data_IF_851173916704
#
_entry.id   IF_851173916704
#
_cell.length_a   1.000
_cell.length_b   1.000
_cell.length_c   1.000
_cell.angle_alpha   90.00
_cell.angle_beta   90.00
_cell.angle_gamma   90.00
#
_symmetry.space_group_name_H-M   'P 1'
#
loop_
_entity.id
_entity.type
_entity.pdbx_description
1 polymer ?
#
# COMPACT_ATOMS: atom_id res chain seq x y z
N UNK A 1 19.75 15.90 -16.47
CA UNK A 1 19.42 16.96 -16.63
C UNK A 1 18.19 17.19 -15.45
N UNK A 2 18.25 17.47 -14.52
CA UNK A 2 17.36 17.88 -13.79
C UNK A 2 16.15 19.07 -13.85
N UNK A 3 14.82 18.63 -14.09
CA UNK A 3 13.59 19.41 -14.34
C UNK A 3 13.53 20.47 -13.33
N UNK A 4 14.04 21.41 -13.38
CA UNK A 4 13.55 22.26 -12.02
C UNK A 4 12.23 22.86 -11.91
N UNK A 5 11.16 22.14 -12.21
CA UNK A 5 9.94 21.97 -12.22
C UNK A 5 9.22 21.06 -12.00
N UNK A 6 8.34 20.55 -10.98
CA UNK A 6 7.81 19.36 -9.99
C UNK A 6 7.48 18.61 -11.07
N UNK A 7 7.52 18.58 -12.39
CA UNK A 7 7.08 17.82 -13.22
C UNK A 7 7.93 16.05 -13.23
N UNK A 8 7.60 15.50 -13.15
CA UNK A 8 8.02 13.83 -13.63
C UNK A 8 8.62 13.78 -15.03
N UNK A 9 9.98 13.09 -15.13
CA UNK A 9 10.40 12.42 -15.74
C UNK A 9 9.64 11.25 -16.43
N UNK A 10 10.01 11.38 -18.14
CA UNK A 10 9.29 10.31 -18.71
C UNK A 10 9.59 9.03 -18.17
N UNK A 11 10.65 8.71 -17.24
CA UNK A 11 11.16 7.68 -16.39
C UNK A 11 9.65 6.90 -15.39
N UNK A 12 9.90 8.60 -14.41
CA UNK A 12 9.23 7.94 -13.51
C UNK A 12 8.05 8.14 -13.35
N UNK A 13 7.45 9.01 -15.15
CA UNK A 13 6.05 8.55 -15.24
C UNK A 13 5.60 7.02 -15.58
N UNK A 14 6.68 6.74 -16.36
CA UNK A 14 6.79 5.03 -16.72
C UNK A 14 6.16 3.96 -15.18
N UNK A 15 7.44 4.65 -14.17
CA UNK A 15 7.58 3.66 -13.18
C UNK A 15 6.03 4.37 -12.47
N UNK A 16 5.24 5.01 -12.38
CA UNK A 16 4.21 5.17 -11.45
C UNK A 16 3.37 4.32 -11.91
N UNK A 17 3.09 4.95 -13.34
CA UNK A 17 1.98 3.80 -14.04
C UNK A 17 2.19 2.34 -14.04
N UNK A 18 3.34 2.10 -13.92
CA UNK A 18 3.72 0.33 -13.87
C UNK A 18 3.59 0.02 -12.57
N UNK A 19 3.23 0.61 -11.98
CA UNK A 19 3.37 0.62 -10.35
C UNK A 19 1.93 0.68 -9.69
N UNK A 20 1.08 1.57 -10.73
CA UNK A 20 -0.48 1.96 -10.78
C UNK A 20 -1.22 0.80 -11.09
N UNK A 21 -0.59 0.31 -12.17
CA UNK A 21 -1.53 -0.86 -12.79
C UNK A 21 -1.15 -2.24 -11.84
N UNK A 22 0.45 -2.23 -11.15
CA UNK A 22 0.33 -3.26 -10.53
C UNK A 22 -0.47 -3.61 -8.88
N UNK A 23 -0.52 -2.21 -8.31
CA UNK A 23 -0.98 -2.10 -7.38
C UNK A 23 -2.88 -2.32 -7.55
N UNK A 24 -3.09 -1.98 -8.72
CA UNK A 24 -5.11 -2.08 -8.87
C UNK A 24 -5.06 -3.59 -9.04
N UNK A 25 -3.95 -4.23 -9.61
CA UNK A 25 -4.06 -5.80 -10.37
C UNK A 25 -4.41 -6.26 -9.24
N UNK A 26 -2.72 -6.34 -7.98
CA UNK A 26 -3.26 -7.13 -6.62
C UNK A 26 -4.21 -6.36 -5.99
N UNK A 27 -4.78 -5.53 -5.78
CA UNK A 27 -6.07 -5.19 -5.31
C UNK A 27 -7.21 -6.37 -5.54
N UNK A 28 -7.25 -6.30 -6.79
CA UNK A 28 -8.62 -7.07 -7.37
C UNK A 28 -8.32 -8.44 -7.23
N UNK A 29 -7.28 -9.01 -7.94
CA UNK A 29 -6.81 -10.74 -7.84
C UNK A 29 -7.23 -11.00 -6.70
N UNK A 30 -6.81 -10.65 -5.20
CA UNK A 30 -6.65 -11.07 -3.88
C UNK A 30 -7.96 -10.23 -3.22
N UNK A 31 -9.61 -9.28 -3.86
CA UNK A 31 -10.33 -9.02 -3.29
C UNK A 31 -11.17 -10.16 -2.56
N UNK A 32 -11.01 -11.38 -3.15
CA UNK A 32 -11.90 -11.95 -2.31
C UNK A 32 -11.36 -13.10 -1.24
N UNK A 33 -10.15 -12.67 -0.91
CA UNK A 33 -9.81 -13.52 0.02
C UNK A 33 -8.46 -12.94 1.05
N UNK A 34 -7.53 -11.75 -0.03
CA UNK A 34 -6.75 -11.52 1.08
C UNK A 34 -6.14 -10.26 0.77
N UNK A 35 -7.04 -9.32 0.31
CA UNK A 35 -6.88 -7.68 -0.83
C UNK A 35 -6.13 -7.03 0.17
N UNK A 36 -6.47 -6.85 1.57
CA UNK A 36 -5.78 -6.10 2.53
C UNK A 36 -4.23 -6.58 3.08
N UNK A 37 -3.78 -7.97 2.86
CA UNK A 37 -2.69 -8.20 3.18
C UNK A 37 -1.46 -8.28 1.46
N UNK A 38 -1.91 -8.47 0.60
CA UNK A 38 -1.39 -8.21 -0.20
C UNK A 38 -0.68 -6.77 -1.39
N UNK A 39 -2.15 -5.94 -1.31
CA UNK A 39 -1.85 -4.56 -1.28
C UNK A 39 -0.91 -3.63 -0.30
N UNK A 40 -0.98 -4.25 1.14
CA UNK A 40 0.13 -3.89 2.22
C UNK A 40 1.34 -4.13 1.85
N UNK A 41 1.71 -5.37 1.31
CA UNK A 41 2.60 -5.92 0.96
C UNK A 41 3.43 -5.49 0.06
N UNK A 42 2.50 -4.88 -1.39
CA UNK A 42 3.05 -4.24 -2.51
C UNK A 42 3.54 -3.00 -2.01
N UNK A 43 2.34 -2.30 -1.67
CA UNK A 43 3.34 -1.04 -1.65
C UNK A 43 4.29 -0.82 -0.80
N UNK A 44 4.86 -1.69 0.08
CA UNK A 44 5.47 -1.75 1.30
C UNK A 44 6.77 -1.63 0.43
N UNK A 45 6.91 -3.23 0.10
CA UNK A 45 8.05 -3.26 -1.16
C UNK A 45 8.68 -2.46 -2.14
N UNK A 46 7.49 -1.86 -2.86
CA UNK A 46 7.75 -1.15 -3.69
C UNK A 46 8.20 0.41 -3.49
N UNK A 47 7.82 0.70 -1.98
CA UNK A 47 8.63 2.28 -1.21
C UNK A 47 9.68 1.63 -0.45
N UNK A 48 10.43 0.27 -0.42
CA UNK A 48 11.84 -0.07 0.22
C UNK A 48 12.43 -0.03 -1.57
N UNK A 49 12.42 -0.02 -2.48
CA UNK A 49 12.97 -0.11 -3.93
C UNK A 49 12.64 1.00 -4.83
N UNK A 50 11.72 1.65 -5.03
CA UNK A 50 11.17 3.30 -5.60
C UNK A 50 11.51 4.23 -4.96
N UNK A 51 11.56 5.38 -5.66
CA UNK A 51 11.12 6.73 -4.88
C UNK A 51 10.22 7.05 -4.17
N UNK A 52 10.12 7.69 -3.04
CA UNK A 52 9.16 8.18 -2.71
C UNK A 52 8.07 8.77 -3.08
N UNK A 53 8.26 9.66 -4.46
CA UNK A 53 7.48 10.04 -5.35
C UNK A 53 6.52 9.22 -6.36
N UNK A 54 7.98 8.38 -6.95
CA UNK A 54 7.02 7.73 -7.32
C UNK A 54 6.01 6.30 -6.74
N UNK A 55 5.88 6.04 -5.88
CA UNK A 55 4.99 5.02 -4.99
C UNK A 55 4.18 5.70 -4.74
N UNK A 56 3.59 6.89 -4.02
CA UNK A 56 3.00 7.85 -3.65
C UNK A 56 1.93 8.17 -4.90
N UNK A 57 2.26 8.16 -5.93
CA UNK A 57 2.19 8.89 -7.64
C UNK A 57 1.66 7.52 -8.00
N UNK A 58 1.83 6.65 -7.89
CA UNK A 58 1.41 5.12 -8.46
C UNK A 58 0.17 5.25 -7.37
N UNK A 59 0.08 5.21 -5.85
CA UNK A 59 -0.84 4.62 -4.91
C UNK A 59 -1.74 5.73 -5.35
N UNK A 60 -1.82 7.01 -5.63
CA UNK A 60 -2.73 7.62 -6.25
C UNK A 60 -3.77 7.72 -7.17
N UNK A 61 -2.69 7.32 -8.01
CA UNK A 61 -3.37 6.30 -9.71
C UNK A 61 -4.36 5.67 -9.06
N UNK A 62 -3.84 4.26 -8.44
CA UNK A 62 -4.40 2.93 -8.05
C UNK A 62 -5.46 3.44 -7.41
N UNK A 63 -5.77 4.92 -6.48
CA UNK A 63 -7.16 4.86 -6.06
C UNK A 63 -7.95 5.74 -6.79
N UNK A 64 -7.26 6.48 -7.75
CA UNK A 64 -8.22 6.98 -9.07
C UNK A 64 -8.83 5.79 -9.66
N UNK A 65 -8.21 4.93 -10.42
CA UNK A 65 -8.21 3.91 -10.98
C UNK A 65 -9.56 3.17 -10.35
N UNK A 66 -9.67 2.68 -9.28
CA UNK A 66 -10.91 2.45 -8.41
C UNK A 66 -12.21 3.24 -8.30
N UNK A 67 -11.82 4.08 -8.24
CA UNK A 67 -12.86 5.71 -7.94
C UNK A 67 -13.92 5.54 -9.39
N UNK A 68 -13.01 5.71 -10.38
CA UNK A 68 -13.52 5.53 -11.71
C UNK A 68 -14.41 4.14 -12.21
N UNK A 69 -13.75 3.55 -12.19
CA UNK A 69 -13.89 1.63 -12.08
C UNK A 69 -15.17 0.92 -11.14
N UNK A 70 -15.10 1.35 -10.52
CA UNK A 70 -16.37 0.66 -9.07
C UNK A 70 -17.10 1.78 -8.17
N UNK A 71 -16.76 3.20 -8.57
CA UNK A 71 -17.73 4.30 -7.69
C UNK A 71 -17.14 5.06 -6.93
N UNK A 72 -17.85 5.88 -6.74
CA UNK A 72 -17.90 6.56 -5.82
C UNK A 72 -18.29 6.15 -3.88
N UNK A 73 -17.85 5.04 -3.69
CA UNK A 73 -18.38 4.39 -2.38
C UNK A 73 -17.16 5.01 -1.39
N UNK A 74 -17.83 4.76 -0.11
CA UNK A 74 -17.30 5.55 1.21
C UNK A 74 -16.14 4.83 0.89
N UNK A 75 -15.99 3.63 1.07
CA UNK A 75 -14.61 2.34 1.41
C UNK A 75 -13.72 3.00 -0.26
N UNK A 76 -14.34 2.73 -1.17
CA UNK A 76 -13.04 3.39 -2.30
C UNK A 76 -12.81 4.60 -2.11
N UNK A 77 -13.25 5.49 -1.59
CA UNK A 77 -12.81 6.98 -1.07
C UNK A 77 -11.86 6.78 -0.05
N UNK A 78 -12.30 5.83 0.81
CA UNK A 78 -11.30 5.69 1.71
C UNK A 78 -9.78 5.08 0.79
N UNK A 79 -9.83 4.04 0.30
CA UNK A 79 -8.48 3.49 -0.20
C UNK A 79 -7.87 4.75 -1.22
N UNK A 80 -8.55 5.34 -1.40
CA UNK A 80 -8.15 6.58 -2.26
C UNK A 80 -7.05 7.64 -1.84
N UNK A 81 -7.21 7.58 -0.29
CA UNK A 81 -6.23 8.25 0.71
C UNK A 81 -5.99 7.44 1.68
N UNK A 82 -5.90 6.35 2.01
CA UNK A 82 -5.14 5.55 2.60
C UNK A 82 -3.70 4.91 1.99
N UNK A 83 -4.16 4.68 0.63
CA UNK A 83 -2.57 3.99 -0.19
C UNK A 83 -2.01 5.17 -0.38
N UNK A 84 -1.70 6.18 -0.40
CA UNK A 84 -0.82 7.14 -0.47
C UNK A 84 -0.40 7.09 0.40
N UNK A 85 -1.47 7.55 1.63
CA UNK A 85 -0.56 7.98 3.18
C UNK A 85 0.10 6.75 3.54
N UNK A 86 0.01 5.54 3.30
CA UNK A 86 0.84 4.36 3.50
C UNK A 86 1.81 3.92 2.56
N UNK A 87 1.88 4.50 1.79
CA UNK A 87 3.53 4.73 0.73
C UNK A 87 4.12 6.24 0.88
N UNK A 88 3.66 6.86 2.24
CA UNK A 88 4.29 8.29 2.58
C UNK A 88 5.00 7.43 3.58
N UNK A 89 4.70 6.72 4.80
CA UNK A 89 4.61 5.97 6.03
C UNK A 89 5.30 5.05 5.59
N UNK A 90 5.89 4.05 4.60
CA UNK A 90 6.60 2.98 4.09
C UNK A 90 7.82 3.80 3.67
N UNK A 91 7.97 4.75 3.25
CA UNK A 91 9.16 5.41 2.49
C UNK A 91 10.05 6.25 3.78
N UNK A 92 9.43 6.39 4.56
CA UNK A 92 10.01 7.08 5.53
C UNK A 92 11.34 5.76 6.50
N UNK A 93 10.38 4.84 6.19
CA UNK A 93 11.03 3.77 7.11
C UNK A 93 12.45 3.03 6.56
N UNK A 94 12.89 3.56 5.02
CA UNK A 94 13.55 3.07 4.04
C UNK A 94 15.35 2.99 5.24
N UNK A 95 15.56 3.53 6.04
CA UNK A 95 16.54 3.79 6.55
C UNK A 95 16.67 2.86 7.84
N UNK A 96 15.60 2.75 8.76
CA UNK A 96 15.44 1.83 9.36
C UNK A 96 15.27 0.35 9.31
N UNK A 97 14.68 -0.06 8.04
CA UNK A 97 14.50 -1.34 7.24
C UNK A 97 15.54 -1.54 7.06
N UNK A 98 16.61 -0.55 6.46
CA UNK A 98 18.16 -1.11 5.98
C UNK A 98 18.85 -1.84 6.92
N UNK A 99 18.82 -1.13 8.18
CA UNK A 99 19.34 -1.15 9.59
C UNK A 99 18.74 -2.45 10.02
N UNK A 100 17.59 -3.02 10.31
CA UNK A 100 16.92 -4.14 11.05
C UNK A 100 15.67 -4.35 10.10
N UNK A 101 15.56 -5.99 9.74
CA UNK A 101 14.72 -5.86 8.61
C UNK A 101 13.23 -5.86 9.44
N UNK A 102 13.13 -6.85 10.65
CA UNK A 102 12.14 -6.97 11.51
C UNK A 102 11.56 -5.64 11.43
N UNK A 103 11.86 -4.48 11.67
CA UNK A 103 11.00 -3.17 11.17
C UNK A 103 9.88 -3.27 10.52
N UNK A 104 10.35 -3.77 9.66
CA UNK A 104 9.45 -4.15 8.33
C UNK A 104 8.25 -5.04 8.08
N UNK A 105 8.45 -6.28 8.90
CA UNK A 105 7.32 -6.89 9.49
C UNK A 105 6.80 -6.63 10.88
N UNK A 106 6.67 -5.87 11.49
CA UNK A 106 6.34 -5.26 12.67
C UNK A 106 5.34 -4.06 11.75
N UNK A 107 6.14 -3.08 10.37
CA UNK A 107 5.30 -2.10 10.08
C UNK A 107 4.09 -2.31 9.37
N UNK A 108 4.87 -3.63 8.90
CA UNK A 108 3.82 -4.57 7.79
C UNK A 108 2.75 -5.03 8.30
N UNK A 109 2.70 -5.75 9.79
CA UNK A 109 1.39 -6.12 10.46
C UNK A 109 0.61 -4.92 10.88
N UNK A 110 1.82 -3.45 11.35
CA UNK A 110 0.44 -2.72 11.66
C UNK A 110 -0.16 -2.03 11.06
N UNK A 111 0.17 -1.88 9.62
CA UNK A 111 -0.36 -1.03 8.67
C UNK A 111 -1.52 -2.48 8.22
N UNK A 112 -1.60 -3.73 8.28
CA UNK A 112 -2.88 -4.36 7.66
C UNK A 112 -3.69 -4.29 9.25
N UNK A 113 -3.55 -3.95 10.22
CA UNK A 113 -4.11 -3.90 11.37
C UNK A 113 -5.32 -2.37 11.17
N UNK A 114 -3.99 -1.46 10.46
CA UNK A 114 -4.81 0.19 10.71
C UNK A 114 -5.70 0.10 9.13
N UNK A 115 -5.59 -0.57 8.21
CA UNK A 115 -6.03 -0.46 6.84
C UNK A 115 -7.48 -1.14 7.23
N UNK A 116 -7.77 -2.40 7.77
CA UNK A 116 -8.92 -2.68 7.93
C UNK A 116 -9.72 -1.74 8.64
N UNK A 117 -9.06 -1.25 9.99
CA UNK A 117 -9.83 -0.05 10.63
C UNK A 117 -10.09 1.25 10.18
N UNK A 118 -9.28 1.42 9.36
CA UNK A 118 -9.63 3.01 8.59
C UNK A 118 -10.37 2.77 7.27
N UNK A 119 -10.75 1.60 6.91
CA UNK A 119 -11.52 1.78 5.64
C UNK A 119 -13.15 1.59 6.32
N UNK A 120 -13.70 1.33 7.75
CA UNK A 120 -14.81 1.79 8.27
C UNK A 120 -14.69 2.82 8.67
N UNK A 121 -14.01 3.78 9.04
CA UNK A 121 -14.39 5.11 9.51
C UNK A 121 -15.12 5.81 8.69
N UNK A 122 -15.28 5.64 7.30
CA UNK A 122 -16.83 6.75 6.87
C UNK A 122 -18.12 6.09 6.89
N UNK A 123 -18.01 5.06 7.74
CA UNK A 123 -19.88 4.94 8.22
C UNK A 123 -19.68 5.89 9.33
N UNK A 124 -18.83 7.09 10.05
CA UNK A 124 -19.28 7.77 10.52
C UNK A 124 -20.13 8.84 10.18
N UNK A 125 -20.04 9.25 8.63
CA UNK A 125 -21.21 9.72 8.73
C UNK A 125 -22.77 9.40 8.59
N UNK A 126 -22.54 8.04 8.36
CA UNK A 126 -24.04 7.46 8.85
C UNK A 126 -24.59 7.71 10.13
N UNK A 127 -24.20 6.99 10.76
CA UNK A 127 -24.13 6.54 12.27
C UNK A 127 -22.74 6.32 12.94
N UNK A 128 -22.68 7.14 14.77
CA UNK A 128 -21.80 6.71 15.56
C UNK A 128 -21.79 5.61 16.16
N UNK A 129 -22.85 4.78 16.74
CA UNK A 129 -23.50 3.70 16.83
C UNK A 129 -22.64 2.73 16.25
N UNK A 130 -23.08 2.90 14.42
CA UNK A 130 -22.96 1.81 13.90
C UNK A 130 -21.63 1.66 13.26
N UNK A 131 -20.78 3.04 13.37
CA UNK A 131 -19.02 2.68 13.49
C UNK A 131 -18.09 2.15 14.33
N UNK A 132 -18.54 2.20 16.00
CA UNK A 132 -18.40 1.79 16.95
C UNK A 132 -18.26 0.19 16.90
N UNK A 133 -19.16 -0.18 16.35
CA UNK A 133 -19.91 -1.54 15.93
C UNK A 133 -19.06 -2.37 14.99
N UNK A 134 -18.85 -1.68 14.06
CA UNK A 134 -18.36 -1.94 12.88
C UNK A 134 -16.90 -2.24 13.29
N UNK A 135 -15.96 -1.81 13.84
CA UNK A 135 -14.49 -1.29 14.67
C UNK A 135 -14.28 -2.39 15.58
N UNK A 136 -15.31 -2.61 16.49
CA UNK A 136 -15.12 -3.37 17.41
C UNK A 136 -15.41 -5.03 16.34
N UNK A 137 -16.27 -5.05 15.73
CA UNK A 137 -16.72 -6.65 14.76
C UNK A 137 -15.65 -6.72 13.95
N UNK A 138 -14.81 -5.63 13.39
CA UNK A 138 -13.47 -5.80 12.16
C UNK A 138 -12.07 -5.89 13.17
N UNK A 139 -12.05 -5.90 14.49
CA UNK A 139 -11.02 -6.06 15.29
C UNK A 139 -10.77 -7.78 14.75
N UNK A 140 -11.44 -8.19 15.43
CA UNK A 140 -11.56 -9.46 15.36
C UNK A 140 -10.72 -10.20 14.31
N UNK A 141 -11.19 -9.52 12.95
CA UNK A 141 -10.52 -10.37 11.26
C UNK A 141 -9.68 -9.16 11.16
N UNK A 142 -9.30 -8.07 11.88
CA UNK A 142 -7.77 -7.15 11.83
C UNK A 142 -6.92 -7.73 12.46
N UNK A 143 -7.13 -8.66 13.45
CA UNK A 143 -5.84 -9.30 14.39
C UNK A 143 -5.21 -10.77 13.77
N UNK A 144 -6.39 -11.23 12.89
CA UNK A 144 -5.58 -12.62 11.77
C UNK A 144 -5.25 -11.62 10.61
N UNK A 145 -5.50 -11.05 9.98
CA UNK A 145 -5.22 -9.96 8.98
C UNK A 145 -3.49 -9.81 9.47
N UNK A 146 -3.21 -8.92 10.64
CA UNK A 146 -1.94 -9.00 11.18
C UNK A 146 -1.37 -9.68 10.98
N UNK A 147 -1.57 -11.06 11.72
CA UNK A 147 -0.52 -11.95 11.89
C UNK A 147 0.00 -12.58 10.40
N UNK A 148 -1.51 -12.73 9.58
CA UNK A 148 -1.13 -13.11 8.32
C UNK A 148 0.09 -12.74 7.36
N UNK A 149 -0.40 -11.30 7.60
CA UNK A 149 0.68 -9.80 7.28
C UNK A 149 2.57 -10.06 7.81
N UNK A 150 1.91 -10.29 8.93
CA UNK A 150 3.50 -10.88 9.83
C UNK A 150 3.98 -11.92 9.51
N UNK A 151 3.73 -12.77 9.20
CA UNK A 151 4.18 -14.03 8.23
C UNK A 151 4.50 -13.64 6.80
N UNK A 152 3.69 -13.36 6.24
CA UNK A 152 4.05 -13.02 4.33
C UNK A 152 5.35 -11.94 4.51
N UNK A 153 5.24 -11.04 5.57
CA UNK A 153 6.82 -10.29 5.47
C UNK A 153 7.98 -11.11 5.86
N UNK A 154 7.53 -11.92 7.10
CA UNK A 154 8.77 -12.87 7.62
C UNK A 154 9.31 -13.60 6.78
N UNK A 155 8.54 -14.53 5.33
CA UNK A 155 8.80 -15.38 4.36
C UNK A 155 9.39 -14.61 3.34
N UNK A 156 8.36 -13.68 2.46
CA UNK A 156 8.07 -13.05 1.49
C UNK A 156 9.34 -11.67 1.18
N UNK A 157 9.40 -10.95 2.12
CA UNK A 157 9.96 -9.45 2.20
C UNK A 157 11.24 -9.32 1.68
N UNK A 158 12.38 -10.02 1.81
CA UNK A 158 13.70 -9.99 1.41
C UNK A 158 13.81 -10.47 0.16
N UNK A 159 13.04 -11.90 -0.20
CA UNK A 159 13.61 -11.85 -1.26
C UNK A 159 12.48 -11.37 -2.67
N UNK A 160 11.55 -10.91 -2.48
CA UNK A 160 10.53 -9.60 -3.76
C UNK A 160 11.81 -8.44 -3.43
N UNK A 161 12.64 -7.67 -2.22
CA UNK A 161 13.19 -7.22 -2.34
C UNK A 161 14.06 -6.87 -3.35
N UNK A 162 14.84 -7.91 -2.76
CA UNK A 162 16.08 -8.64 -3.72
C UNK A 162 16.00 -8.70 -5.00
N UNK A 163 14.92 -9.06 -5.74
CA UNK A 163 13.97 -9.27 -6.99
C UNK A 163 13.53 -8.25 -7.85
N UNK A 164 13.64 -6.96 -6.84
CA UNK A 164 12.60 -5.81 -7.79
C UNK A 164 13.71 -5.07 -8.13
N UNK A 165 14.91 -5.15 -6.84
CA UNK A 165 16.26 -3.81 -7.15
C UNK A 165 16.84 -4.80 -7.94
N UNK A 166 17.08 -5.93 -8.72
CA UNK A 166 17.53 -6.48 -9.79
C UNK A 166 17.43 -6.22 -10.85
N UNK A 167 15.91 -6.25 -11.00
CA UNK A 167 14.76 -5.61 -12.10
C UNK A 167 15.26 -3.71 -12.39
N UNK A 168 15.17 -2.89 -11.53
CA UNK A 168 15.47 -2.31 -11.34
C UNK A 168 16.44 -1.28 -12.21
N UNK A 169 17.49 -2.25 -11.63
CA UNK A 169 19.13 -1.92 -11.74
C UNK A 169 19.69 -2.37 -13.09
N UNK A 170 18.68 -3.21 -13.53
CA UNK A 170 18.87 -4.07 -15.43
C UNK A 170 17.97 -3.11 -15.80
N UNK A 171 17.68 -2.36 -15.77
CA UNK A 171 16.63 -1.43 -16.46
C UNK A 171 17.03 0.74 -16.34
N UNK A 172 18.13 -0.06 -15.65
CA UNK A 172 19.07 1.42 -15.39
C UNK A 172 20.31 1.76 -16.54
N UNK A 173 20.51 0.36 -16.96
CA UNK A 173 22.03 0.38 -17.92
C UNK A 173 21.25 0.34 -19.13
#
# INVERSE_FOLDING_TARGET
MATKNGALTAKELTHCAMLGALFYIVFHMFANLLYVEAITFSIFVCAQVFSRKEVVMACALTGLLQLLFHGFMPWNVAYALIFPGYALWFATLKKAVKKHEWIAWINGAIAALFLGQLVDLPFILFDKKLTILYILMGLKTSIIQAGIVFLEFVFLYDPFVRALKKIVRSGNR
#
